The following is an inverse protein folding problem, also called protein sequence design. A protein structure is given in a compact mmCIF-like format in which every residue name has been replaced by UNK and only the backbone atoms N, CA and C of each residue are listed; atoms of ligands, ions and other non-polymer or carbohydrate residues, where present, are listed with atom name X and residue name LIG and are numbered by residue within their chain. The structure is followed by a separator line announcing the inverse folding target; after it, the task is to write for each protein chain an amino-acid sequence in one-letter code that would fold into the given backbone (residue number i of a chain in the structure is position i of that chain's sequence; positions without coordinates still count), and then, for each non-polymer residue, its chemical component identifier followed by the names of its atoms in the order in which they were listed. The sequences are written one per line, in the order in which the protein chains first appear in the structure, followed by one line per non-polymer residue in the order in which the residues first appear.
data_IF_149331780508
#
_entry.id   IF_149331780508
#
_cell.length_a   1.000
_cell.length_b   1.000
_cell.length_c   1.000
_cell.angle_alpha   90.00
_cell.angle_beta   90.00
_cell.angle_gamma   90.00
#
_symmetry.space_group_name_H-M   'P 1'
#
loop_
_entity.id
_entity.type
_entity.pdbx_description
1 polymer ?
#
# COMPACT_ATOMS: atom_id res chain seq x y z
N UNK A 1 -9.44 -10.28 -7.18
CA UNK A 1 -8.79 -10.82 -5.58
C UNK A 1 -9.63 -9.85 -4.31
N UNK A 2 -8.92 -8.29 -4.35
CA UNK A 2 -9.78 -7.57 -3.09
C UNK A 2 -11.09 -7.57 -3.25
N UNK A 3 -11.45 -6.71 -4.25
CA UNK A 3 -13.00 -6.50 -4.27
C UNK A 3 -13.83 -7.86 -4.06
N UNK A 4 -13.55 -8.91 -4.32
CA UNK A 4 -14.30 -10.48 -4.21
C UNK A 4 -14.28 -10.57 -2.59
N UNK A 5 -13.02 -10.15 -1.82
CA UNK A 5 -12.74 -10.33 -0.48
C UNK A 5 -13.68 -9.48 0.61
N UNK A 6 -13.43 -8.37 -0.07
CA UNK A 6 -14.21 -7.13 0.84
C UNK A 6 -16.19 -7.56 0.35
N UNK A 7 -16.26 -8.06 -0.67
CA UNK A 7 -17.78 -8.11 -0.84
C UNK A 7 -18.00 -9.06 -0.11
N UNK A 8 -17.41 -10.56 0.44
CA UNK A 8 -17.53 -11.92 1.13
C UNK A 8 -17.78 -11.25 2.20
N UNK A 9 -16.76 -10.32 3.00
CA UNK A 9 -16.42 -9.93 4.27
C UNK A 9 -17.77 -8.73 4.57
N UNK A 10 -17.86 -7.84 3.96
CA UNK A 10 -18.44 -6.91 4.55
C UNK A 10 -20.00 -6.83 3.96
N UNK A 11 -20.70 -7.12 2.65
CA UNK A 11 -21.61 -7.68 2.31
C UNK A 11 -22.26 -8.99 2.47
N UNK A 12 -21.70 -10.23 2.45
CA UNK A 12 -22.30 -11.31 2.59
C UNK A 12 -22.18 -11.68 3.92
N UNK A 13 -20.75 -11.50 5.15
CA UNK A 13 -21.11 -11.60 5.97
C UNK A 13 -21.31 -10.21 7.29
N UNK A 14 -21.71 -9.12 6.96
CA UNK A 14 -22.00 -7.87 7.42
C UNK A 14 -20.83 -7.79 8.58
N UNK A 15 -19.89 -8.16 7.95
CA UNK A 15 -18.06 -8.24 9.23
C UNK A 15 -17.41 -6.73 8.54
N UNK A 16 -16.42 -6.47 9.64
CA UNK A 16 -15.92 -5.63 9.31
C UNK A 16 -14.77 -5.90 8.71
N UNK A 17 -14.45 -4.87 7.78
CA UNK A 17 -12.91 -4.73 6.69
C UNK A 17 -11.92 -4.59 7.90
N UNK A 18 -11.94 -4.14 8.67
CA UNK A 18 -10.54 -3.73 9.72
C UNK A 18 -10.90 -4.22 10.86
N UNK A 19 -10.14 -5.40 11.05
CA UNK A 19 -10.28 -5.44 12.92
C UNK A 19 -9.47 -4.54 14.04
N UNK A 20 -8.02 -4.18 13.56
CA UNK A 20 -7.38 -3.52 14.28
C UNK A 20 -6.26 -2.81 13.53
N UNK A 21 -6.21 -2.83 11.96
CA UNK A 21 -5.71 -2.03 11.12
C UNK A 21 -6.60 -1.29 10.39
N UNK A 22 -6.71 -0.09 10.64
CA UNK A 22 -7.53 0.91 10.02
C UNK A 22 -7.81 0.81 8.33
N UNK A 23 -8.01 1.71 7.54
CA UNK A 23 -8.25 1.67 5.98
C UNK A 23 -7.16 1.55 5.12
N UNK A 24 -6.14 2.57 4.79
CA UNK A 24 -5.08 2.98 4.28
C UNK A 24 -5.51 2.94 2.61
N UNK A 25 -4.74 3.10 2.25
CA UNK A 25 -4.73 3.01 0.87
C UNK A 25 -5.54 1.59 0.00
N UNK A 26 -5.17 0.64 0.62
CA UNK A 26 -5.60 -0.57 0.55
C UNK A 26 -7.06 -1.07 0.20
N UNK A 27 -7.60 -0.22 1.25
CA UNK A 27 -9.17 -0.71 1.75
C UNK A 27 -10.07 0.94 1.70
N UNK A 28 -9.42 1.62 1.03
CA UNK A 28 -9.98 2.77 0.77
C UNK A 28 -10.99 2.74 -0.36
N UNK A 29 -11.07 2.52 -1.59
CA UNK A 29 -11.98 1.97 -2.33
C UNK A 29 -13.57 1.38 -1.68
N UNK A 30 -12.91 0.44 -1.12
CA UNK A 30 -14.20 -0.41 -0.59
C UNK A 30 -14.84 0.12 0.76
N UNK A 31 -14.74 1.21 1.59
CA UNK A 31 -15.03 1.59 2.74
C UNK A 31 -16.77 2.14 2.79
N UNK A 32 -16.77 2.52 1.62
CA UNK A 32 -18.89 2.82 1.30
C UNK A 32 -19.13 1.07 1.17
N UNK A 33 -18.86 0.36 0.85
CA UNK A 33 -19.37 -1.23 0.74
C UNK A 33 -19.68 -1.62 2.31
N UNK A 34 -18.84 -1.07 3.33
CA UNK A 34 -18.47 -1.30 4.64
C UNK A 34 -19.67 -0.36 5.41
N UNK A 35 -19.41 0.58 5.20
CA UNK A 35 -19.99 1.66 5.68
C UNK A 35 -21.54 2.42 5.24
N UNK A 36 -21.61 1.73 4.31
CA UNK A 36 -22.94 2.54 3.35
C UNK A 36 -23.02 3.49 2.81
N UNK A 37 -24.12 4.10 1.59
CA UNK A 37 -23.84 5.61 1.34
C UNK A 37 -24.06 6.52 2.55
N UNK A 38 -25.32 6.49 3.24
CA UNK A 38 -25.17 7.61 4.08
C UNK A 38 -24.36 7.87 5.28
N UNK A 39 -23.41 6.97 5.73
CA UNK A 39 -22.55 7.30 6.66
C UNK A 39 -21.13 7.71 5.62
N UNK A 40 -20.96 6.62 4.71
CA UNK A 40 -19.98 7.75 3.84
C UNK A 40 -19.97 8.88 3.19
N UNK A 41 -21.15 9.14 2.90
CA UNK A 41 -21.25 10.60 2.56
C UNK A 41 -21.42 11.97 3.68
N UNK A 42 -21.92 11.55 5.19
CA UNK A 42 -21.23 11.79 6.03
C UNK A 42 -19.91 12.08 6.03
N UNK A 43 -19.07 11.27 5.69
CA UNK A 43 -17.62 11.30 6.35
C UNK A 43 -17.04 12.08 5.59
N UNK A 44 -17.66 11.89 4.52
CA UNK A 44 -17.19 13.72 3.19
C UNK A 44 -16.97 14.82 3.28
N UNK A 45 -18.97 15.22 3.86
CA UNK A 45 -18.99 16.41 4.40
C UNK A 45 -18.18 16.80 5.48
N UNK A 46 -17.73 15.69 6.38
CA UNK A 46 -17.03 16.27 7.50
C UNK A 46 -15.46 16.51 7.05
N UNK A 47 -15.13 15.54 6.10
CA UNK A 47 -13.76 16.03 5.59
C UNK A 47 -13.73 17.16 4.85
N UNK A 48 -14.65 17.69 4.21
CA UNK A 48 -14.63 18.75 3.08
C UNK A 48 -15.01 19.86 4.68
N UNK A 49 -15.73 19.68 5.60
CA UNK A 49 -15.38 20.93 6.99
C UNK A 49 -14.13 21.04 7.22
N UNK A 50 -13.53 20.27 7.44
CA UNK A 50 -12.24 20.52 8.40
C UNK A 50 -10.47 20.18 7.77
N UNK A 51 -10.98 19.90 6.37
CA UNK A 51 -10.08 19.86 5.18
C UNK A 51 -10.05 19.87 3.79
N UNK A 52 -10.55 21.49 3.02
CA UNK A 52 -11.30 21.59 2.23
C UNK A 52 -10.29 21.71 0.76
N UNK A 53 -9.05 21.84 1.12
CA UNK A 53 -8.61 21.71 0.10
C UNK A 53 -7.52 20.29 0.05
N UNK A 54 -8.31 19.11 0.74
CA UNK A 54 -7.68 18.20 1.02
C UNK A 54 -6.18 17.66 0.88
N UNK A 55 -5.70 18.41 1.24
CA UNK A 55 -4.04 18.32 1.93
C UNK A 55 -3.72 17.06 3.28
N UNK A 56 -4.87 17.18 4.41
CA UNK A 56 -4.76 16.09 5.17
C UNK A 56 -4.43 14.27 4.88
N UNK A 57 -3.51 13.95 4.38
CA UNK A 57 -3.44 12.45 4.12
C UNK A 57 -4.08 11.88 2.65
N UNK A 58 -3.76 12.38 1.46
CA UNK A 58 -5.20 12.57 0.48
C UNK A 58 -4.87 10.91 0.18
N UNK A 59 -6.06 10.53 -0.06
CA UNK A 59 -6.54 8.89 -0.67
C UNK A 59 -6.07 7.67 0.21
N UNK A 60 -6.13 8.40 1.42
CA UNK A 60 -5.88 6.90 2.45
C UNK A 60 -7.20 6.56 3.19
N UNK A 61 -7.89 7.80 3.62
CA UNK A 61 -9.09 6.83 4.18
C UNK A 61 -10.52 7.16 3.05
N UNK A 62 -10.99 8.07 2.91
CA UNK A 62 -11.85 8.41 1.44
C UNK A 62 -10.77 8.83 0.45
N UNK A 63 -11.45 8.08 -0.49
CA UNK A 63 -11.08 8.00 -1.95
C UNK A 63 -11.94 7.64 -2.72
N UNK A 64 -11.97 8.35 -4.10
CA UNK A 64 -12.48 8.37 -4.96
C UNK A 64 -12.17 7.24 -6.46
N UNK A 65 -10.97 7.19 -6.30
CA UNK A 65 -10.16 6.54 -7.01
C UNK A 65 -10.35 4.58 -6.66
N UNK A 66 -11.44 3.94 -7.41
CA UNK A 66 -11.23 2.43 -7.18
C UNK A 66 -10.18 1.62 -7.69
N UNK A 67 -8.66 2.69 -7.74
CA UNK A 67 -7.85 1.52 -8.10
C UNK A 67 -6.59 1.69 -7.44
N UNK A 68 -6.78 2.55 -6.81
CA UNK A 68 -5.68 3.40 -5.56
C UNK A 68 -4.73 2.43 -4.72
N UNK A 69 -5.73 1.24 -4.28
CA UNK A 69 -5.19 0.13 -3.62
C UNK A 69 -4.10 -0.67 -4.33
N UNK A 70 -3.77 -0.49 -5.84
CA UNK A 70 -2.62 -1.20 -6.61
C UNK A 70 -1.99 -0.13 -6.94
N UNK A 71 -2.49 0.98 -7.58
CA UNK A 71 -1.24 2.20 -8.22
C UNK A 71 0.24 2.03 -7.24
N UNK A 72 0.26 2.40 -5.95
CA UNK A 72 1.11 2.80 -5.20
C UNK A 72 2.03 1.46 -4.22
N UNK A 73 1.97 0.60 -4.70
CA UNK A 73 2.62 -0.82 -4.48
C UNK A 73 4.10 -0.54 -4.39
N UNK A 74 4.78 -0.99 -3.12
CA UNK A 74 6.06 -0.81 -3.05
C UNK A 74 6.63 -1.97 -3.74
N UNK A 75 7.34 -1.74 -4.52
CA UNK A 75 8.29 -2.84 -5.06
C UNK A 75 8.98 -3.63 -3.76
N UNK A 76 8.68 -4.82 -4.34
CA UNK A 76 9.76 -5.73 -3.58
C UNK A 76 10.36 -7.22 -4.21
N UNK A 77 11.55 -6.05 -4.96
CA UNK A 77 12.30 -7.45 -5.92
C UNK A 77 12.84 -8.53 -5.35
N UNK A 78 13.11 -9.54 -5.32
CA UNK A 78 13.75 -10.70 -4.79
C UNK A 78 15.45 -9.91 -4.14
N UNK A 79 15.66 -10.25 -2.94
CA UNK A 79 16.80 -10.00 -2.53
C UNK A 79 18.05 -11.11 -2.76
N UNK A 80 18.06 -12.10 -2.83
CA UNK A 80 18.58 -13.41 -3.26
C UNK A 80 17.58 -14.86 -2.84
N UNK A 81 17.87 -15.99 -3.18
CA UNK A 81 17.59 -16.74 -3.25
C UNK A 81 18.17 -17.43 -1.70
N UNK A 82 19.10 -17.28 -1.40
CA UNK A 82 19.87 -17.59 -0.14
C UNK A 82 19.40 -16.64 0.98
N UNK A 83 18.83 -15.74 0.87
CA UNK A 83 18.58 -14.24 2.09
C UNK A 83 17.21 -14.45 2.59
N UNK A 84 17.67 -15.37 4.12
CA UNK A 84 16.39 -15.64 4.95
C UNK A 84 16.45 -14.84 6.29
N UNK A 85 15.19 -14.74 6.72
CA UNK A 85 14.47 -13.36 7.69
C UNK A 85 15.99 -13.83 9.09
N UNK A 86 16.58 -14.86 9.26
CA UNK A 86 17.60 -15.34 10.21
C UNK A 86 18.88 -14.70 10.03
N UNK A 87 19.13 -13.35 10.20
CA UNK A 87 20.64 -13.54 9.57
C UNK A 87 21.47 -13.68 10.92
N UNK A 88 22.85 -14.82 10.67
CA UNK A 88 23.61 -14.89 12.37
C UNK A 88 24.39 -13.32 12.68
N UNK A 89 24.70 -12.32 11.65
CA UNK A 89 25.00 -11.29 11.61
C UNK A 89 24.15 -9.91 12.16
N UNK A 90 23.42 -10.43 12.94
CA UNK A 90 22.50 -9.14 13.46
C UNK A 90 23.41 -8.14 14.08
N UNK A 91 24.09 -8.26 14.89
CA UNK A 91 24.99 -7.47 15.86
C UNK A 91 26.47 -7.03 15.66
N UNK A 92 26.76 -7.38 14.47
CA UNK A 92 27.96 -7.51 13.66
C UNK A 92 28.33 -6.43 12.63
N UNK A 93 26.67 -6.45 11.98
CA UNK A 93 26.67 -5.43 10.88
C UNK A 93 25.16 -5.11 10.55
N UNK A 94 25.01 -4.93 9.30
CA UNK A 94 23.16 -4.66 8.84
C UNK A 94 22.56 -5.71 9.45
N UNK A 95 21.25 -4.83 10.57
CA UNK A 95 20.46 -5.93 10.63
C UNK A 95 20.12 -7.23 9.45
N UNK A 96 18.97 -8.01 9.41
CA UNK A 96 18.81 -8.64 8.79
C UNK A 96 17.50 -7.64 7.32
N UNK A 97 16.79 -7.15 8.03
CA UNK A 97 15.93 -6.07 7.54
C UNK A 97 16.55 -4.93 6.45
N UNK A 98 17.64 -4.15 7.09
CA UNK A 98 18.52 -3.74 6.62
C UNK A 98 19.01 -3.91 5.54
N UNK A 99 19.79 -5.50 5.41
CA UNK A 99 20.54 -6.03 4.12
C UNK A 99 19.84 -6.66 3.28
N UNK A 100 18.41 -7.25 3.65
CA UNK A 100 17.27 -6.84 3.07
C UNK A 100 16.79 -6.18 2.10
N UNK A 101 16.85 -4.63 2.57
CA UNK A 101 16.42 -3.86 1.57
C UNK A 101 17.87 -3.11 1.32
N UNK A 102 19.01 -3.86 1.17
CA UNK A 102 20.46 -3.24 0.30
C UNK A 102 20.39 -3.99 -0.70
N UNK A 103 20.19 -5.34 -0.81
CA UNK A 103 20.17 -6.21 -1.54
C UNK A 103 18.85 -6.39 -2.76
N UNK A 104 17.81 -5.43 -1.99
CA UNK A 104 16.67 -5.51 -3.32
C UNK A 104 17.01 -3.75 -3.74
N UNK A 105 17.61 -3.38 -3.49
CA UNK A 105 18.50 -1.63 -3.85
C UNK A 105 19.24 -2.28 -4.73
N UNK A 106 20.66 -2.70 -4.75
CA UNK A 106 21.30 -3.46 -5.69
C UNK A 106 20.60 -4.18 -6.86
N UNK A 107 19.96 -5.19 -6.66
CA UNK A 107 19.12 -5.82 -7.55
C UNK A 107 18.17 -4.83 -8.44
N UNK A 108 17.48 -3.69 -8.21
CA UNK A 108 16.64 -3.18 -8.79
C UNK A 108 17.42 -2.07 -9.71
N UNK A 109 18.48 -1.56 -9.07
CA UNK A 109 19.78 -1.09 -10.26
C UNK A 109 20.20 -1.41 -10.62
N UNK A 110 20.52 -2.92 -11.21
CA UNK A 110 21.43 -3.63 -11.52
C UNK A 110 20.16 -4.20 -13.04
N UNK A 111 18.63 -3.78 -12.88
CA UNK A 111 17.78 -3.91 -13.87
C UNK A 111 17.76 -3.00 -14.40
N UNK A 112 18.42 -1.86 -14.48
CA UNK A 112 17.80 -0.39 -14.85
C UNK A 112 18.77 -0.56 -16.12
N UNK A 113 18.48 0.21 -17.40
CA UNK A 113 19.15 0.65 -18.29
C UNK A 113 20.54 1.38 -18.07
N UNK A 114 21.29 0.62 -18.61
CA UNK A 114 22.73 1.85 -18.34
C UNK A 114 22.53 3.28 -18.77
N UNK A 115 22.38 4.23 -17.89
CA UNK A 115 22.71 5.76 -18.74
C UNK A 115 22.86 6.02 -19.89
N UNK A 116 24.24 5.49 -19.57
CA UNK A 116 24.89 5.80 -21.14
C UNK A 116 24.20 5.12 -22.37
N UNK A 117 23.46 4.75 -22.60
CA UNK A 117 22.61 3.90 -23.53
C UNK A 117 21.10 5.11 -24.03
N UNK A 118 20.89 6.08 -23.65
CA UNK A 118 20.02 6.88 -23.67
C UNK A 118 20.05 8.34 -24.49
N UNK A 119 21.75 8.60 -24.74
CA UNK A 119 22.34 9.97 -25.18
C UNK A 119 22.66 9.44 -26.89
N UNK A 120 22.31 8.05 -27.14
CA UNK A 120 22.83 7.60 -28.65
C UNK A 120 21.31 7.54 -30.12
N UNK A 121 20.49 9.20 -29.55
CA UNK A 121 19.58 8.67 -30.74
C UNK A 121 18.71 10.25 -30.94
#
# INVERSE_FOLDING_TARGET
MMEEMCYIVATKHSGSLKGEHGTGRNVAPFVEMEWGNKAYGLMWELKELFDPDFVLNPGVILNKDPDVHIKNLKPSPAASAIVNSNCPSRDVTLTPRQRIAVYREMHRLNTLPDASSAEKT
#
